data_IF_832690853895
#
_entry.id   IF_832690853895
#
_cell.length_a   1.000
_cell.length_b   1.000
_cell.length_c   1.000
_cell.angle_alpha   90.00
_cell.angle_beta   90.00
_cell.angle_gamma   90.00
#
_symmetry.space_group_name_H-M   'P 1'
#
loop_
_entity.id
_entity.type
_entity.pdbx_description
1 polymer ?
#
# COMPACT_ATOMS: atom_id res chain seq x y z
N UNK A 1 3.08 -31.36 -12.60
CA UNK A 1 4.26 -30.34 -12.92
C UNK A 1 4.28 -29.73 -11.44
N UNK A 2 4.85 -30.28 -10.55
CA UNK A 2 5.46 -29.99 -9.21
C UNK A 2 6.00 -28.50 -9.44
N UNK A 3 5.76 -27.16 -8.89
CA UNK A 3 6.68 -26.09 -8.55
C UNK A 3 6.92 -26.25 -7.20
N UNK A 4 8.24 -25.75 -7.19
CA UNK A 4 9.13 -26.08 -6.15
C UNK A 4 9.56 -24.91 -5.61
N UNK A 5 8.95 -24.41 -4.34
CA UNK A 5 9.40 -22.96 -3.97
C UNK A 5 10.66 -22.54 -3.43
N UNK A 6 11.35 -22.34 -3.95
CA UNK A 6 12.75 -22.29 -3.06
C UNK A 6 13.20 -20.68 -2.54
N UNK A 7 12.67 -21.27 -1.03
CA UNK A 7 13.24 -20.65 0.18
C UNK A 7 14.51 -19.97 -0.07
N UNK A 8 14.25 -18.46 -0.44
CA UNK A 8 15.23 -17.68 -0.22
C UNK A 8 15.69 -17.80 1.44
N UNK A 9 16.86 -17.77 1.81
CA UNK A 9 17.55 -17.87 3.03
C UNK A 9 18.28 -16.48 2.91
N UNK A 10 18.02 -15.44 4.50
CA UNK A 10 18.20 -14.61 4.70
C UNK A 10 19.99 -14.61 4.88
N UNK A 11 21.03 -13.75 4.50
CA UNK A 11 22.09 -13.94 4.37
C UNK A 11 22.77 -13.28 6.13
N UNK A 12 23.80 -13.90 6.73
CA UNK A 12 23.99 -14.10 7.87
C UNK A 12 25.20 -13.13 7.76
N UNK A 13 25.19 -11.70 8.04
CA UNK A 13 26.76 -11.25 8.44
C UNK A 13 27.36 -11.74 9.70
N UNK A 14 28.43 -11.67 9.85
CA UNK A 14 29.72 -12.24 10.59
C UNK A 14 29.56 -11.29 11.65
N UNK A 15 30.04 -11.90 13.03
CA UNK A 15 30.02 -11.07 13.79
C UNK A 15 31.21 -11.09 14.46
N UNK A 16 32.07 -9.62 14.60
CA UNK A 16 33.22 -9.22 15.40
C UNK A 16 32.82 -8.77 16.27
N UNK A 17 33.34 -9.31 17.19
CA UNK A 17 33.98 -8.58 18.51
C UNK A 17 35.01 -7.93 18.65
N UNK A 18 34.53 -6.48 18.92
CA UNK A 18 36.10 -5.80 19.66
C UNK A 18 35.35 -4.98 20.97
N UNK A 19 36.22 -5.88 22.37
CA UNK A 19 36.32 -5.70 23.08
C UNK A 19 36.64 -3.97 23.72
N UNK A 20 36.48 -2.98 23.73
CA UNK A 20 37.25 -1.57 23.99
C UNK A 20 36.66 -0.76 25.17
N UNK A 21 37.27 -1.86 26.36
CA UNK A 21 37.16 -0.77 27.87
C UNK A 21 37.84 0.41 27.92
N UNK A 22 36.99 1.61 27.61
CA UNK A 22 37.16 2.91 28.40
C UNK A 22 36.04 3.71 28.78
N UNK A 23 36.47 4.13 30.02
CA UNK A 23 35.42 4.83 30.85
C UNK A 23 34.91 6.58 29.80
N UNK A 24 33.59 6.13 29.17
CA UNK A 24 33.45 7.46 29.55
C UNK A 24 32.16 8.34 29.74
N UNK A 25 31.55 9.35 30.35
CA UNK A 25 30.99 10.25 30.98
C UNK A 25 28.99 9.68 30.40
N UNK A 26 28.67 9.63 30.85
CA UNK A 26 27.10 9.10 30.60
C UNK A 26 25.98 10.32 29.45
N UNK A 27 27.01 11.52 29.71
CA UNK A 27 26.46 12.57 28.40
C UNK A 27 27.32 12.81 27.24
N UNK A 28 28.50 11.61 27.68
CA UNK A 28 29.34 12.13 25.92
C UNK A 28 28.71 10.97 25.11
N UNK A 29 28.45 9.49 25.71
CA UNK A 29 27.46 8.28 24.52
C UNK A 29 26.68 8.69 24.02
N UNK A 30 25.71 9.48 24.45
CA UNK A 30 24.61 9.84 23.88
C UNK A 30 24.80 10.71 22.11
N UNK A 31 26.29 11.84 22.61
CA UNK A 31 26.22 12.59 21.01
C UNK A 31 26.76 11.64 20.57
N UNK A 32 28.02 10.78 20.61
CA UNK A 32 28.36 9.97 19.55
C UNK A 32 27.46 8.71 19.35
N UNK A 33 26.66 8.18 19.68
CA UNK A 33 25.43 6.98 19.06
C UNK A 33 24.63 7.79 18.14
N UNK A 34 24.39 8.97 18.14
CA UNK A 34 23.75 9.98 17.45
C UNK A 34 24.40 10.47 15.95
N UNK A 35 25.87 10.70 16.11
CA UNK A 35 26.60 11.10 15.14
C UNK A 35 26.87 9.89 14.35
N UNK A 36 27.33 8.90 15.13
CA UNK A 36 27.73 7.37 14.65
C UNK A 36 26.16 7.05 13.20
N UNK A 37 24.97 7.24 14.04
CA UNK A 37 23.59 6.81 13.22
C UNK A 37 23.42 8.36 12.00
N UNK A 38 24.06 9.26 12.06
CA UNK A 38 23.59 10.16 10.76
C UNK A 38 25.22 10.03 9.57
N UNK A 39 26.36 9.45 10.27
CA UNK A 39 27.15 9.42 9.21
C UNK A 39 26.66 7.96 8.37
N UNK A 40 26.46 6.85 9.29
CA UNK A 40 25.85 5.79 8.54
C UNK A 40 24.95 6.50 7.60
N UNK A 41 23.56 6.73 8.07
CA UNK A 41 22.74 7.28 7.01
C UNK A 41 23.14 8.10 5.62
N UNK A 42 24.24 9.31 5.71
CA UNK A 42 25.04 9.62 4.88
C UNK A 42 25.94 8.78 4.26
N UNK A 43 26.30 8.16 4.49
CA UNK A 43 27.32 7.37 3.61
C UNK A 43 26.43 6.03 2.66
N UNK A 44 25.26 5.25 3.31
CA UNK A 44 23.93 4.97 2.76
C UNK A 44 23.63 5.58 1.33
N UNK A 45 23.66 7.08 1.36
CA UNK A 45 22.19 8.01 0.57
C UNK A 45 23.52 8.32 -0.14
N UNK A 46 24.91 8.50 -0.05
CA UNK A 46 26.19 8.83 -0.98
C UNK A 46 26.26 7.09 -2.51
N UNK A 47 26.11 6.63 -0.95
CA UNK A 47 26.56 4.93 -2.48
C UNK A 47 25.22 4.67 -3.02
N UNK A 48 24.10 5.38 -2.69
CA UNK A 48 23.05 5.14 -3.61
C UNK A 48 23.05 6.38 -4.47
N UNK A 49 22.93 7.26 -4.09
CA UNK A 49 23.48 8.62 -5.11
C UNK A 49 24.35 8.45 -6.44
N UNK A 50 25.41 7.18 -5.97
CA UNK A 50 26.24 6.80 -7.06
C UNK A 50 25.75 6.09 -7.82
N UNK A 51 25.13 5.49 -7.46
CA UNK A 51 24.16 4.26 -8.69
C UNK A 51 23.11 4.78 -9.01
N UNK A 52 22.85 5.72 -8.65
CA UNK A 52 21.39 6.46 -9.72
C UNK A 52 22.21 6.50 -11.18
N UNK A 53 23.48 6.64 -11.98
CA UNK A 53 23.42 6.89 -12.96
C UNK A 53 23.80 5.71 -13.97
N UNK A 54 23.98 4.86 -13.48
CA UNK A 54 24.40 3.35 -13.68
C UNK A 54 22.53 2.92 -13.71
N UNK A 55 21.44 3.17 -12.93
CA UNK A 55 20.43 2.54 -13.27
C UNK A 55 19.52 3.14 -14.30
N UNK A 56 20.01 4.68 -14.18
CA UNK A 56 19.18 5.52 -15.60
C UNK A 56 19.76 5.02 -16.61
N UNK A 57 20.92 4.60 -16.63
CA UNK A 57 21.62 3.84 -18.03
C UNK A 57 20.99 2.27 -18.02
N UNK A 58 20.43 1.48 -17.47
CA UNK A 58 19.77 0.73 -17.18
C UNK A 58 18.01 0.31 -17.84
N UNK A 59 17.59 1.49 -17.78
CA UNK A 59 15.94 1.71 -18.48
C UNK A 59 16.26 2.12 -20.04
N UNK A 60 15.24 1.58 -20.76
CA UNK A 60 15.17 1.42 -22.14
C UNK A 60 14.43 2.21 -22.23
N UNK A 61 14.97 3.13 -22.79
CA UNK A 61 14.18 4.71 -23.24
C UNK A 61 13.92 4.99 -24.73
N UNK A 62 12.57 5.29 -24.79
CA UNK A 62 12.16 5.59 -26.17
C UNK A 62 12.89 6.67 -27.13
N UNK A 63 12.86 6.94 -28.21
CA UNK A 63 13.14 7.92 -29.15
C UNK A 63 13.15 9.03 -28.78
N UNK A 64 12.39 9.18 -28.20
CA UNK A 64 12.23 10.67 -27.45
C UNK A 64 12.62 10.73 -25.62
N UNK A 65 13.63 9.57 -25.96
CA UNK A 65 14.13 9.77 -24.34
C UNK A 65 13.13 9.50 -22.93
N UNK A 66 11.67 8.66 -23.29
CA UNK A 66 10.70 8.65 -22.32
C UNK A 66 10.47 6.88 -22.06
N UNK A 67 10.02 6.70 -20.76
CA UNK A 67 9.23 5.60 -20.18
C UNK A 67 8.45 5.83 -19.93
N UNK A 68 7.00 4.72 -20.08
CA UNK A 68 5.99 4.65 -18.96
C UNK A 68 6.07 5.12 -17.67
N UNK A 69 5.85 5.70 -16.80
CA UNK A 69 5.53 5.43 -15.24
C UNK A 69 4.26 5.57 -15.01
N UNK A 70 4.31 4.11 -14.01
CA UNK A 70 2.72 4.21 -13.13
C UNK A 70 2.74 4.78 -11.93
N UNK A 71 1.95 5.33 -11.12
CA UNK A 71 1.65 5.32 -9.92
C UNK A 71 0.86 4.26 -9.23
N UNK A 72 1.22 3.62 -8.57
CA UNK A 72 0.35 2.73 -7.85
C UNK A 72 0.78 2.83 -5.78
N UNK A 73 -0.81 2.95 -5.54
CA UNK A 73 -1.01 2.78 -4.47
C UNK A 73 -0.28 1.63 -3.13
N UNK A 74 0.92 1.92 -2.31
CA UNK A 74 1.24 1.13 -1.80
C UNK A 74 0.29 0.23 -0.82
N UNK A 75 -0.27 0.63 -0.19
CA UNK A 75 -1.65 0.31 0.62
C UNK A 75 -2.61 -0.78 -0.24
N UNK A 76 -2.99 -0.05 -0.64
CA UNK A 76 -4.45 -0.54 -1.86
C UNK A 76 -4.04 -1.32 -3.43
N UNK A 77 -3.12 -1.24 -4.02
CA UNK A 77 -3.17 -1.60 -4.87
C UNK A 77 -3.35 -1.12 -6.30
N UNK A 78 -4.06 -0.18 -5.56
CA UNK A 78 -4.63 0.47 -6.65
C UNK A 78 -3.75 1.41 -7.46
N UNK A 79 -4.11 1.34 -9.11
CA UNK A 79 -3.52 2.67 -9.90
C UNK A 79 -4.12 3.62 -10.13
N UNK A 80 -3.02 4.56 -9.11
CA UNK A 80 -3.12 5.97 -8.83
C UNK A 80 -3.28 6.93 -10.55
N UNK A 81 -2.26 6.80 -11.53
CA UNK A 81 -2.46 7.53 -12.32
C UNK A 81 -1.08 6.63 -13.15
N UNK A 82 -1.35 7.31 -14.33
CA UNK A 82 -0.01 6.70 -15.47
C UNK A 82 0.82 8.29 -15.96
N UNK A 83 1.69 8.49 -16.46
CA UNK A 83 2.31 9.13 -17.09
C UNK A 83 3.92 8.81 -17.85
N UNK A 84 4.68 9.71 -18.33
CA UNK A 84 5.88 9.20 -18.86
C UNK A 84 7.38 9.94 -17.99
N UNK A 85 8.03 9.24 -17.91
CA UNK A 85 8.98 9.60 -16.81
C UNK A 85 10.53 9.80 -18.23
N UNK A 86 11.59 11.00 -17.96
CA UNK A 86 12.65 10.70 -18.79
C UNK A 86 13.69 10.59 -17.49
N UNK A 87 14.83 10.57 -18.01
CA UNK A 87 16.03 10.24 -16.79
C UNK A 87 16.25 11.44 -16.01
N UNK A 88 15.92 12.67 -16.03
CA UNK A 88 16.03 13.93 -14.85
C UNK A 88 14.33 13.41 -14.12
N UNK A 89 13.61 13.13 -14.78
CA UNK A 89 12.16 12.95 -13.60
C UNK A 89 12.57 11.71 -12.76
N UNK A 90 13.04 10.45 -13.71
CA UNK A 90 13.44 9.63 -12.65
C UNK A 90 14.09 9.78 -11.30
N UNK A 91 15.34 10.49 -11.63
CA UNK A 91 16.45 10.66 -11.14
C UNK A 91 15.81 12.00 -9.94
N UNK A 92 15.09 12.52 -9.79
CA UNK A 92 14.26 13.86 -9.15
C UNK A 92 13.55 12.74 -8.28
N UNK A 93 12.44 12.10 -9.00
CA UNK A 93 11.79 10.59 -7.93
C UNK A 93 13.07 10.55 -6.99
N UNK A 94 13.82 9.25 -7.40
CA UNK A 94 14.90 8.72 -6.56
C UNK A 94 15.27 10.14 -5.42
N UNK A 95 15.59 11.10 -5.60
CA UNK A 95 16.22 12.10 -4.89
C UNK A 95 15.71 12.64 -3.72
N UNK A 96 13.97 12.79 -4.29
CA UNK A 96 13.38 13.57 -3.36
C UNK A 96 12.05 12.71 -3.00
N UNK A 97 12.11 11.37 -3.29
CA UNK A 97 10.88 10.65 -2.57
C UNK A 97 9.35 10.76 -3.34
N UNK A 98 9.97 11.49 -4.43
CA UNK A 98 7.92 12.29 -4.63
C UNK A 98 8.32 12.01 -6.17
N UNK A 99 6.57 11.12 -6.35
CA UNK A 99 6.28 10.70 -7.76
C UNK A 99 6.43 12.23 -9.25
N UNK A 100 7.69 11.92 -9.54
CA UNK A 100 7.89 13.17 -10.29
C UNK A 100 8.08 12.53 -12.01
N UNK A 101 7.58 13.50 -13.01
CA UNK A 101 6.82 12.85 -14.49
C UNK A 101 7.94 13.84 -15.26
N UNK A 102 7.64 13.71 -16.43
CA UNK A 102 7.85 14.62 -17.80
C UNK A 102 6.55 14.86 -18.62
N UNK A 103 6.30 15.96 -18.54
CA UNK A 103 4.80 16.17 -19.53
C UNK A 103 4.96 16.81 -20.69
N UNK A 104 4.61 15.77 -21.80
CA UNK A 104 4.65 16.07 -23.13
C UNK A 104 4.27 17.31 -24.16
N UNK A 105 3.42 18.16 -23.40
CA UNK A 105 2.76 18.81 -24.11
C UNK A 105 3.58 20.32 -23.55
N UNK A 106 3.87 20.23 -22.46
CA UNK A 106 4.75 21.59 -21.85
C UNK A 106 5.95 20.98 -21.63
N UNK A 107 6.71 20.03 -22.42
CA UNK A 107 8.33 19.53 -22.17
C UNK A 107 9.09 20.23 -21.18
N UNK A 108 8.78 19.62 -20.03
CA UNK A 108 8.86 20.16 -18.54
C UNK A 108 8.57 19.34 -17.65
N UNK A 109 9.49 19.12 -16.32
CA UNK A 109 9.46 18.21 -15.09
C UNK A 109 8.52 18.76 -14.35
N UNK A 110 7.05 17.95 -14.02
CA UNK A 110 6.40 17.84 -13.67
C UNK A 110 6.64 16.71 -12.13
N UNK A 111 6.32 17.39 -10.91
CA UNK A 111 6.48 16.58 -9.82
C UNK A 111 4.52 16.52 -9.64
N UNK A 112 4.07 15.57 -9.45
CA UNK A 112 2.79 15.22 -8.52
C UNK A 112 2.49 15.57 -7.15
N UNK A 113 1.56 17.02 -7.18
CA UNK A 113 1.22 17.52 -5.93
C UNK A 113 2.41 18.66 -5.40
N UNK A 114 2.48 19.30 -6.55
CA UNK A 114 3.35 20.46 -6.53
C UNK A 114 2.75 21.45 -6.38
N UNK A 115 1.15 21.65 -7.19
CA UNK A 115 0.16 22.96 -6.98
C UNK A 115 -0.60 22.62 -6.09
N UNK A 116 -1.00 20.95 -5.93
CA UNK A 116 -2.31 20.79 -4.94
C UNK A 116 -1.83 20.23 -3.87
N UNK A 117 -0.55 20.50 -3.37
CA UNK A 117 -0.05 19.37 -2.19
C UNK A 117 0.00 17.46 -2.12
N UNK A 118 -1.42 17.57 -2.63
CA UNK A 118 -1.54 15.94 -2.91
C UNK A 118 -0.61 15.37 -3.33
N UNK A 119 1.11 15.34 -3.02
CA UNK A 119 2.09 14.65 -3.08
C UNK A 119 1.56 12.84 -3.19
N UNK A 120 2.64 11.89 -4.47
CA UNK A 120 2.46 10.76 -3.94
C UNK A 120 4.38 10.55 -3.68
N UNK A 121 4.14 9.97 -2.34
CA UNK A 121 5.49 9.97 -1.45
C UNK A 121 5.70 7.91 -1.51
N UNK A 122 7.00 8.45 -2.60
CA UNK A 122 7.66 6.71 -2.83
C UNK A 122 8.26 6.21 -1.86
N UNK A 123 7.55 4.85 -2.22
CA UNK A 123 8.25 3.71 -0.48
C UNK A 123 9.04 3.20 -1.74
N UNK A 124 9.04 2.71 -3.02
CA UNK A 124 9.62 1.75 -3.86
C UNK A 124 9.55 1.89 -5.38
N UNK A 125 10.29 1.87 -6.12
CA UNK A 125 10.45 1.86 -7.35
C UNK A 125 10.37 0.38 -8.60
N UNK A 126 9.63 0.15 -9.03
CA UNK A 126 9.91 -1.09 -9.97
C UNK A 126 10.42 -0.87 -11.69
N UNK A 127 10.86 -1.77 -12.01
CA UNK A 127 10.93 -1.78 -13.46
C UNK A 127 10.55 -3.02 -13.81
N UNK A 128 9.67 -3.03 -15.14
CA UNK A 128 9.40 -3.86 -15.74
C UNK A 128 10.84 -5.10 -16.34
N UNK A 129 10.39 -6.45 -17.00
CA UNK A 129 11.33 -7.25 -17.61
C UNK A 129 12.15 -6.90 -18.44
N UNK A 130 11.75 -5.77 -19.22
CA UNK A 130 12.42 -4.99 -20.71
C UNK A 130 12.56 -3.91 -20.27
N UNK A 131 12.42 -3.40 -19.27
CA UNK A 131 13.20 -1.92 -18.71
C UNK A 131 12.02 -0.82 -19.07
N UNK A 132 11.27 -0.50 -19.98
CA UNK A 132 11.20 0.48 -21.04
C UNK A 132 9.61 0.83 -19.64
N UNK A 133 9.09 0.30 -18.62
CA UNK A 133 8.47 0.40 -18.09
C UNK A 133 8.55 0.96 -16.59
N UNK A 134 7.82 1.54 -15.92
CA UNK A 134 8.18 1.86 -14.63
C UNK A 134 7.08 1.74 -13.31
N UNK A 135 7.55 1.57 -12.72
CA UNK A 135 5.89 1.75 -11.20
C UNK A 135 6.75 2.35 -10.23
N UNK A 136 6.09 3.28 -9.83
CA UNK A 136 6.04 4.13 -8.69
C UNK A 136 5.06 3.57 -7.55
N UNK A 137 5.24 3.10 -6.89
CA UNK A 137 5.01 2.43 -5.61
C UNK A 137 4.87 3.21 -4.68
N UNK A 138 3.58 4.28 -4.03
CA UNK A 138 3.89 5.07 -3.64
C UNK A 138 2.51 4.98 -2.43
N UNK A 139 2.86 6.04 -1.41
CA UNK A 139 1.24 6.82 -0.58
C UNK A 139 1.09 7.50 -1.55
N UNK A 140 -0.58 8.34 -1.62
CA UNK A 140 -0.82 9.40 -2.08
C UNK A 140 -1.24 10.15 -0.65
N UNK A 141 -0.90 11.56 -0.67
CA UNK A 141 -1.79 12.69 0.44
C UNK A 141 -3.11 12.69 0.35
N UNK A 142 -3.36 13.21 -0.79
CA UNK A 142 -4.83 13.20 -0.87
C UNK A 142 -5.51 12.58 -2.47
N UNK A 143 -6.69 12.98 -2.88
CA UNK A 143 -6.32 12.75 -4.35
C UNK A 143 -5.60 13.08 -5.39
N UNK A 144 -5.80 11.97 -6.05
CA UNK A 144 -4.72 11.93 -7.02
C UNK A 144 -5.60 12.60 -8.82
N UNK A 145 -6.08 12.57 -8.71
CA UNK A 145 -6.93 13.18 -10.31
C UNK A 145 -7.44 14.86 -9.80
N UNK A 146 -6.99 15.66 -10.65
CA UNK A 146 -7.51 17.35 -10.87
C UNK A 146 -9.20 16.88 -10.89
N UNK A 147 -9.66 16.33 -10.49
CA UNK A 147 -11.03 16.12 -10.26
C UNK A 147 -11.26 16.17 -9.16
N UNK A 148 -10.36 15.52 -8.21
CA UNK A 148 -10.58 15.38 -6.75
C UNK A 148 -11.06 14.00 -6.80
N UNK A 149 -11.20 13.18 -8.05
CA UNK A 149 -11.20 11.54 -7.10
C UNK A 149 -9.93 11.12 -7.23
N UNK A 150 -10.17 9.79 -6.33
CA UNK A 150 -8.71 9.08 -5.85
C UNK A 150 -7.63 8.72 -6.82
N UNK A 151 -8.26 8.29 -7.93
CA UNK A 151 -7.30 7.54 -8.83
C UNK A 151 -7.76 8.93 -10.33
N UNK A 152 -6.92 8.50 -11.48
CA UNK A 152 -7.29 8.76 -12.78
C UNK A 152 -8.10 7.86 -13.75
N UNK A 153 -8.18 6.45 -13.06
CA UNK A 153 -9.07 5.77 -13.84
C UNK A 153 -10.18 5.43 -12.80
N UNK A 154 -11.47 6.23 -13.03
CA UNK A 154 -12.77 6.30 -12.48
C UNK A 154 -14.31 6.10 -13.51
N UNK A 155 -13.59 6.21 -14.68
CA UNK A 155 -14.65 5.89 -15.77
C UNK A 155 -14.48 4.63 -16.49
N UNK A 156 -15.57 3.83 -16.45
CA UNK A 156 -15.68 2.05 -17.09
C UNK A 156 -16.02 2.25 -17.97
N UNK A 157 -15.13 1.34 -19.11
CA UNK A 157 -15.51 1.57 -20.36
C UNK A 157 -17.18 0.87 -20.63
N UNK A 158 -17.07 -0.09 -19.22
CA UNK A 158 -18.80 -0.74 -19.72
C UNK A 158 -19.83 0.52 -19.36
N UNK A 159 -19.93 1.35 -19.06
CA UNK A 159 -20.63 2.60 -18.54
C UNK A 159 -20.47 3.70 -19.89
N UNK A 160 -19.40 3.69 -20.13
CA UNK A 160 -19.51 4.41 -21.52
C UNK A 160 -20.36 3.59 -23.07
N UNK A 161 -20.29 2.14 -22.83
CA UNK A 161 -21.03 1.48 -23.75
C UNK A 161 -22.32 1.33 -23.21
N UNK A 162 -23.09 2.10 -22.17
CA UNK A 162 -24.47 2.08 -21.83
C UNK A 162 -25.02 0.94 -21.11
N UNK A 163 -23.91 0.10 -20.62
CA UNK A 163 -24.25 -1.60 -20.23
C UNK A 163 -24.51 -1.26 -18.58
N UNK A 164 -25.60 -0.36 -18.41
CA UNK A 164 -25.60 0.48 -16.98
C UNK A 164 -26.50 -0.94 -15.74
N UNK A 165 -26.62 -1.75 -16.62
CA UNK A 165 -27.03 -3.16 -15.47
C UNK A 165 -25.43 -3.24 -14.44
N UNK A 166 -24.12 -3.15 -14.90
CA UNK A 166 -23.19 -3.17 -14.11
C UNK A 166 -23.57 -1.61 -12.49
N UNK A 167 -23.11 -2.54 -11.48
CA UNK A 167 -22.67 -2.36 -10.39
C UNK A 167 -21.98 -0.66 -10.61
N UNK A 168 -22.18 0.61 -10.40
CA UNK A 168 -21.46 1.68 -10.20
C UNK A 168 -20.28 1.18 -9.31
N UNK A 169 -19.12 1.11 -10.15
CA UNK A 169 -17.95 0.92 -9.82
C UNK A 169 -17.64 2.27 -10.26
N UNK A 170 -17.40 3.23 -9.67
CA UNK A 170 -16.62 4.76 -10.21
C UNK A 170 -15.16 4.41 -9.93
N UNK A 171 -14.44 3.58 -9.30
CA UNK A 171 -13.30 3.09 -9.74
C UNK A 171 -12.72 1.71 -9.74
N UNK A 172 -11.32 2.00 -10.84
CA UNK A 172 -11.05 0.50 -10.52
C UNK A 172 -10.22 0.19 -9.49
N UNK A 173 -10.87 -0.47 -8.49
CA UNK A 173 -10.59 -1.00 -7.27
C UNK A 173 -10.51 -2.66 -7.17
N UNK A 174 -9.52 -2.62 -6.35
CA UNK A 174 -9.49 -4.55 -5.89
C UNK A 174 -10.93 -4.80 -5.32
N UNK A 175 -10.87 -5.97 -5.23
CA UNK A 175 -12.24 -7.06 -4.06
C UNK A 175 -12.69 -6.09 -3.01
N UNK A 176 -11.15 -6.05 -2.43
CA UNK A 176 -11.60 -5.60 -0.73
C UNK A 176 -12.04 -4.29 -1.08
N UNK A 177 -11.36 -3.45 -1.40
CA UNK A 177 -12.28 -1.85 -2.17
C UNK A 177 -12.87 -2.18 -2.31
N UNK A 178 -13.82 -2.81 -3.35
CA UNK A 178 -15.15 -2.82 -4.16
C UNK A 178 -16.02 -3.08 -2.59
N UNK A 179 -15.73 -4.67 -1.65
CA UNK A 179 -16.45 -4.60 -0.67
C UNK A 179 -16.79 -3.44 0.06
N UNK A 180 -16.05 -2.85 1.16
CA UNK A 180 -15.83 -1.58 1.19
C UNK A 180 -16.80 -0.71 0.71
N UNK A 181 -16.65 -0.47 -0.30
CA UNK A 181 -17.42 0.68 -1.16
C UNK A 181 -18.94 0.13 -1.08
N UNK A 182 -19.00 -1.02 -1.35
CA UNK A 182 -20.48 -1.68 -1.23
C UNK A 182 -21.27 -1.48 0.27
N UNK A 183 -20.38 -1.67 1.60
CA UNK A 183 -20.86 -1.55 2.89
C UNK A 183 -21.30 -0.33 3.04
N UNK A 184 -20.45 0.64 2.86
CA UNK A 184 -20.61 2.20 3.09
C UNK A 184 -21.49 2.61 2.23
N UNK A 185 -21.83 2.09 0.65
CA UNK A 185 -23.40 2.79 0.25
C UNK A 185 -24.53 1.92 0.98
N UNK A 186 -24.44 0.91 1.24
CA UNK A 186 -25.25 0.14 1.87
C UNK A 186 -25.65 1.10 3.52
N UNK A 187 -24.57 1.59 4.05
CA UNK A 187 -24.99 2.00 5.38
C UNK A 187 -25.53 3.71 5.12
N UNK A 188 -24.90 4.30 3.95
CA UNK A 188 -25.77 5.40 3.37
C UNK A 188 -27.05 5.29 3.52
N UNK A 189 -27.80 4.46 2.66
CA UNK A 189 -28.78 3.87 2.25
C UNK A 189 -29.59 3.46 3.59
N UNK A 190 -29.52 3.37 5.29
CA UNK A 190 -29.86 3.21 6.03
C UNK A 190 -31.26 4.20 6.45
N UNK A 191 -30.86 5.50 5.87
CA UNK A 191 -32.21 6.54 6.67
C UNK A 191 -33.42 6.22 4.89
N UNK A 192 -32.97 5.94 4.45
CA UNK A 192 -34.12 5.63 2.94
C UNK A 192 -35.25 4.90 3.43
N UNK A 193 -36.39 4.95 3.42
CA UNK A 193 -37.74 3.75 3.40
C UNK A 193 -37.58 3.28 1.88
N UNK A 194 -36.64 2.26 2.20
CA UNK A 194 -36.94 0.81 1.40
C UNK A 194 -38.23 0.09 1.77
N UNK A 195 -38.56 0.14 0.81
CA UNK A 195 -39.91 -1.01 0.80
C UNK A 195 -39.51 -2.76 1.12
N UNK A 196 -39.67 -3.75 1.80
CA UNK A 196 -39.05 -5.15 1.28
C UNK A 196 -38.29 -5.44 3.34
N UNK A 197 -37.77 -6.27 2.92
CA UNK A 197 -37.23 -6.76 4.16
C UNK A 197 -35.58 -6.00 3.86
N UNK A 198 -34.83 -5.69 4.98
CA UNK A 198 -33.86 -5.31 4.97
C UNK A 198 -32.80 -5.86 4.26
N UNK A 199 -31.64 -6.23 3.39
CA UNK A 199 -30.59 -6.85 2.91
C UNK A 199 -29.42 -7.09 4.37
N UNK A 200 -28.98 -8.31 4.57
CA UNK A 200 -28.12 -8.77 5.88
C UNK A 200 -26.98 -7.94 5.97
N UNK A 201 -26.05 -7.16 5.10
CA UNK A 201 -25.52 -6.07 5.54
C UNK A 201 -25.70 -5.30 6.39
N UNK A 202 -26.92 -4.60 6.15
CA UNK A 202 -28.30 -3.43 6.98
C UNK A 202 -28.73 -4.32 7.72
N UNK A 203 -28.74 -5.21 8.15
CA UNK A 203 -28.91 -6.21 9.65
C UNK A 203 -28.15 -5.90 10.41
N UNK A 204 -26.95 -6.36 9.85
CA UNK A 204 -25.66 -6.09 10.36
C UNK A 204 -25.30 -4.64 10.77
N UNK A 205 -25.39 -3.80 10.26
CA UNK A 205 -24.89 -2.38 10.53
C UNK A 205 -26.05 -2.14 11.30
N UNK A 206 -27.56 -3.18 11.66
CA UNK A 206 -28.14 -1.70 12.91
C UNK A 206 -28.31 -2.50 13.96
N UNK A 207 -27.32 -3.83 14.45
CA UNK A 207 -27.42 -4.48 15.21
C UNK A 207 -25.93 -4.91 15.92
N UNK A 208 -25.44 -3.88 16.69
CA UNK A 208 -23.61 -4.47 16.99
C UNK A 208 -23.34 -5.64 17.75
N UNK A 209 -24.55 -6.38 18.18
CA UNK A 209 -24.27 -7.78 19.06
C UNK A 209 -24.51 -8.86 18.33
N UNK A 210 -25.31 -8.56 17.03
CA UNK A 210 -25.39 -10.20 15.83
C UNK A 210 -24.12 -9.49 15.42
N UNK A 211 -23.37 -8.51 15.28
CA UNK A 211 -22.55 -8.61 14.23
C UNK A 211 -21.11 -8.72 15.37
N UNK A 212 -21.26 -8.74 16.24
CA UNK A 212 -20.14 -9.03 17.27
C UNK A 212 -19.71 -10.28 17.29
N UNK A 213 -21.53 -11.15 17.34
CA UNK A 213 -21.75 -12.86 17.38
C UNK A 213 -21.11 -13.34 16.16
N UNK A 214 -20.89 -12.91 15.23
CA UNK A 214 -21.31 -13.24 13.97
C UNK A 214 -19.29 -13.27 13.74
N UNK A 215 -18.82 -12.17 13.78
CA UNK A 215 -17.22 -12.09 14.14
C UNK A 215 -16.49 -13.62 14.83
N UNK A 216 -17.45 -13.13 16.13
CA UNK A 216 -16.68 -14.68 16.46
C UNK A 216 -17.03 -16.27 15.77
N UNK A 217 -18.18 -15.94 15.94
CA UNK A 217 -18.57 -17.36 14.96
C UNK A 217 -17.45 -17.61 13.93
N UNK A 218 -17.49 -17.05 12.98
CA UNK A 218 -16.86 -17.27 11.68
C UNK A 218 -15.54 -17.38 12.35
N UNK A 219 -14.67 -16.17 12.89
CA UNK A 219 -13.46 -16.60 13.68
C UNK A 219 -13.21 -17.88 14.09
N UNK A 220 -14.30 -18.36 15.21
CA UNK A 220 -14.46 -19.81 15.56
C UNK A 220 -14.38 -20.98 14.27
N UNK A 221 -15.22 -21.26 13.04
CA UNK A 221 -15.61 -21.78 12.60
C UNK A 221 -13.81 -21.82 11.23
N UNK A 222 -13.67 -20.95 11.46
CA UNK A 222 -12.35 -20.61 10.18
C UNK A 222 -11.22 -21.08 11.30
N UNK A 223 -10.92 -21.01 12.81
CA UNK A 223 -10.01 -22.33 13.38
C UNK A 223 -9.98 -23.50 13.10
N UNK A 224 -11.76 -23.99 13.01
CA UNK A 224 -11.66 -25.68 13.08
C UNK A 224 -11.87 -26.10 11.70
N UNK A 225 -11.20 -25.41 10.52
CA UNK A 225 -10.84 -25.65 9.24
C UNK A 225 -9.27 -26.33 9.68
N UNK A 226 -8.64 -25.55 10.32
CA UNK A 226 -7.41 -26.09 10.57
C UNK A 226 -7.21 -27.57 11.53
N UNK A 227 -8.12 -27.50 12.66
CA UNK A 227 -8.18 -28.39 13.87
C UNK A 227 -8.95 -29.64 13.33
N UNK A 228 -9.89 -29.94 12.15
CA UNK A 228 -10.33 -30.81 11.55
C UNK A 228 -9.74 -31.06 10.32
N UNK A 229 -8.83 -30.30 9.96
CA UNK A 229 -8.27 -30.62 8.53
C UNK A 229 -8.66 -30.89 7.37
N UNK A 230 -9.81 -29.67 7.56
CA UNK A 230 -10.22 -29.44 6.25
C UNK A 230 -10.09 -28.58 5.36
N UNK A 231 -10.42 -28.51 4.08
CA UNK A 231 -9.67 -28.39 2.99
C UNK A 231 -9.53 -26.75 2.60
N UNK A 232 -8.59 -26.22 1.96
CA UNK A 232 -8.27 -24.92 1.13
C UNK A 232 -9.87 -24.03 1.25
N UNK A 233 -11.11 -24.99 0.04
CA UNK A 233 -12.18 -24.33 -0.15
C UNK A 233 -12.86 -23.70 1.12
N UNK A 234 -13.09 -24.70 2.15
CA UNK A 234 -13.72 -24.72 3.05
C UNK A 234 -12.63 -23.32 4.07
N UNK A 235 -11.44 -23.69 4.05
CA UNK A 235 -10.88 -22.40 4.72
C UNK A 235 -10.85 -21.06 4.24
N UNK A 236 -10.89 -20.90 3.19
CA UNK A 236 -11.17 -19.73 1.99
C UNK A 236 -12.25 -19.09 2.15
N UNK A 237 -13.34 -20.27 2.46
CA UNK A 237 -14.50 -19.60 3.03
C UNK A 237 -15.02 -18.91 4.07
N UNK A 238 -14.82 -19.67 5.08
CA UNK A 238 -14.40 -18.78 6.35
C UNK A 238 -13.40 -17.72 6.40
N UNK A 239 -12.47 -17.95 5.87
CA UNK A 239 -11.51 -16.56 6.24
C UNK A 239 -12.24 -15.07 5.37
N UNK A 240 -12.99 -15.49 4.17
CA UNK A 240 -14.03 -14.54 3.91
C UNK A 240 -15.11 -14.13 4.47
N UNK A 241 -15.62 -14.40 5.04
CA UNK A 241 -16.81 -14.61 6.13
C UNK A 241 -16.36 -13.47 7.00
N UNK A 242 -15.30 -14.09 7.61
CA UNK A 242 -14.20 -13.18 8.77
C UNK A 242 -14.02 -12.14 8.38
N UNK A 243 -13.47 -11.69 7.30
CA UNK A 243 -13.36 -10.59 6.47
C UNK A 243 -14.30 -9.57 6.27
N UNK A 244 -15.69 -10.18 5.64
CA UNK A 244 -16.86 -9.32 5.40
C UNK A 244 -17.78 -9.04 6.48
N UNK A 245 -17.48 -10.11 7.43
CA UNK A 245 -17.94 -9.32 8.96
C UNK A 245 -16.92 -8.07 9.78
N UNK A 246 -15.91 -8.59 9.45
CA UNK A 246 -14.95 -7.41 10.15
C UNK A 246 -14.78 -6.11 9.48
N UNK A 247 -14.93 -6.05 8.19
CA UNK A 247 -15.21 -5.43 7.25
C UNK A 247 -16.70 -4.66 7.66
N UNK A 248 -17.55 -4.78 7.84
CA UNK A 248 -18.69 -3.85 8.07
C UNK A 248 -18.35 -3.42 9.84
N UNK A 249 -18.03 -4.03 10.47
CA UNK A 249 -17.85 -3.16 11.99
C UNK A 249 -16.33 -2.01 11.87
N UNK A 250 -15.49 -2.28 11.17
CA UNK A 250 -14.50 -1.29 10.46
C UNK A 250 -15.59 -0.49 10.36
N UNK A 251 -16.29 -0.45 9.11
CA UNK A 251 -17.15 0.33 8.55
C UNK A 251 -17.73 1.52 9.66
N UNK A 252 -18.48 0.67 10.69
CA UNK A 252 -19.13 1.23 11.66
C UNK A 252 -18.43 1.94 12.53
N UNK A 253 -16.91 1.80 12.50
CA UNK A 253 -15.94 2.49 13.06
C UNK A 253 -15.27 3.59 12.70
N UNK A 254 -15.73 4.20 11.31
CA UNK A 254 -15.09 4.81 10.67
C UNK A 254 -13.78 4.80 10.38
N UNK A 255 -13.26 3.42 10.48
CA UNK A 255 -11.84 2.77 9.88
C UNK A 255 -12.16 2.13 8.56
N UNK A 256 -11.34 2.61 7.78
CA UNK A 256 -11.06 2.24 5.84
C UNK A 256 -9.80 1.27 6.00
N UNK A 257 -10.01 0.38 5.34
CA UNK A 257 -9.20 -1.01 5.00
C UNK A 257 -8.14 -0.11 4.79
N UNK A 258 -7.54 0.87 4.43
CA UNK A 258 -6.70 1.13 3.63
C UNK A 258 -5.53 1.60 5.20
N UNK A 259 -6.28 1.93 6.23
CA UNK A 259 -5.98 2.32 7.57
C UNK A 259 -4.92 0.88 8.36
N UNK A 260 -5.84 -0.17 8.09
CA UNK A 260 -5.45 -1.79 8.26
C UNK A 260 -4.00 -2.14 7.68
N UNK A 261 -4.03 -1.85 6.11
CA UNK A 261 -2.75 -2.90 5.59
C UNK A 261 -1.88 -1.65 5.59
N UNK A 262 -2.04 -0.39 5.91
CA UNK A 262 -0.87 0.40 6.41
C UNK A 262 -0.19 0.09 7.75
N UNK A 263 -1.30 -0.14 8.79
CA UNK A 263 -0.78 -0.90 10.04
C UNK A 263 0.21 -2.17 9.58
N UNK A 264 -0.75 -2.73 8.98
CA UNK A 264 0.07 -4.35 8.66
C UNK A 264 1.43 -4.36 7.74
N UNK A 265 1.63 -3.50 6.96
CA UNK A 265 2.58 -3.06 6.21
C UNK A 265 3.73 -2.48 7.41
N UNK A 266 3.75 -1.14 8.11
CA UNK A 266 4.10 -1.02 8.97
C UNK A 266 4.79 -2.05 10.18
N UNK A 267 4.18 -2.67 10.59
CA UNK A 267 4.48 -4.19 11.27
C UNK A 267 5.29 -5.04 10.61
N UNK A 268 5.43 -5.56 9.32
CA UNK A 268 5.57 -6.27 8.17
C UNK A 268 7.10 -6.07 8.10
N UNK A 269 7.34 -4.59 8.08
CA UNK A 269 8.96 -3.99 7.70
C UNK A 269 9.49 -3.85 8.98
N UNK A 270 9.24 -3.68 10.42
CA UNK A 270 9.83 -3.83 11.52
C UNK A 270 10.15 -5.06 11.74
N UNK A 271 11.52 -5.55 12.26
CA UNK A 271 11.94 -6.46 13.04
C UNK A 271 10.94 -6.77 14.10
N UNK A 272 10.78 -7.94 14.35
CA UNK A 272 9.77 -8.67 15.94
C UNK A 272 10.46 -8.08 17.38
N UNK A 273 11.61 -7.20 17.00
CA UNK A 273 12.55 -7.11 18.05
C UNK A 273 12.03 -5.51 18.32
N UNK A 274 12.19 -5.08 17.56
CA UNK A 274 11.99 -3.35 17.75
C UNK A 274 10.64 -3.18 17.80
N UNK A 275 9.13 -4.16 17.06
CA UNK A 275 7.86 -3.80 17.70
C UNK A 275 7.95 -4.11 19.17
N UNK A 276 8.26 -5.45 19.62
CA UNK A 276 8.33 -5.28 21.13
C UNK A 276 8.54 -4.67 22.12
N UNK A 277 10.08 -3.50 21.59
CA UNK A 277 10.44 -2.82 21.85
C UNK A 277 9.26 -1.46 22.06
N UNK A 278 8.55 -1.35 21.07
CA UNK A 278 8.13 -0.09 21.16
C UNK A 278 6.80 0.07 21.54
N UNK A 279 6.13 -1.45 21.68
CA UNK A 279 4.95 -1.46 22.61
C UNK A 279 5.45 -1.57 24.54
N UNK A 280 6.63 -1.65 24.99
CA UNK A 280 6.67 -1.38 25.85
C UNK A 280 6.44 -0.02 26.33
N UNK A 281 6.90 1.21 25.43
CA UNK A 281 7.42 2.55 25.48
C UNK A 281 5.61 3.35 25.34
N UNK A 282 4.82 2.64 25.11
CA UNK A 282 3.16 3.21 25.24
C UNK A 282 2.43 2.73 26.24
#
# INVERSE_FOLDING_TARGET
MAYSFHCVQPLSYPKGFLSLSAGCSRSQRSSCLVNASSEIKRDVDLSLQAKIPSLLDSVKWDEKGLAVAIAQNVDTGAILMQGFANRDALSKTLSTGKATFFSRSRSSLWTKGETSMNFINICDIFLDCDRDSIIYLGKPDGPTCHTGAETCYYSSVSDLLGNSEAQQNDLAMSTLYSLESTISKRRAELGELVEGKPSWTKRLLLDDKLLCSKIREEADELCRTLEDDEDKSRTASEMADVLYHSMVLLNLRGVAMEDVLEILRKRFSQSGIDEKRSRKLG
#
